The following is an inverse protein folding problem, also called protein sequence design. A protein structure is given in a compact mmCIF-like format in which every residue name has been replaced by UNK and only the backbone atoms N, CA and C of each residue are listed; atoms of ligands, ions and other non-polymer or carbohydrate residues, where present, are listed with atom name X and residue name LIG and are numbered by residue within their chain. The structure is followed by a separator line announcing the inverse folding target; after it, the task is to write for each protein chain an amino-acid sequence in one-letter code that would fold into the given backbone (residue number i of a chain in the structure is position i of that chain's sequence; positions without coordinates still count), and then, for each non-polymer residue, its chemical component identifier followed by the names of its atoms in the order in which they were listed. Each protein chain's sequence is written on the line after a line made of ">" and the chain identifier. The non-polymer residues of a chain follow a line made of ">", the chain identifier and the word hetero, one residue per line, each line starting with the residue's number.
data_IF_520309766897
#
_entry.id   IF_520309766897
#
_cell.length_a   1.000
_cell.length_b   1.000
_cell.length_c   1.000
_cell.angle_alpha   90.00
_cell.angle_beta   90.00
_cell.angle_gamma   90.00
#
_symmetry.space_group_name_H-M   'P 1'
#
loop_
_entity.id
_entity.type
_entity.pdbx_description
1 polymer ?
#
# COMPACT_ATOMS: atom_id res chain seq x y z
N UNK A 1 7.83 -31.11 -18.51
CA UNK A 1 8.06 -29.83 -17.47
C UNK A 1 6.47 -30.08 -16.83
N UNK A 2 6.48 -30.85 -15.15
CA UNK A 2 5.24 -31.03 -14.89
C UNK A 2 4.40 -30.02 -14.26
N UNK A 3 3.53 -30.15 -13.80
CA UNK A 3 2.58 -28.53 -12.80
C UNK A 3 3.78 -28.05 -12.10
N UNK A 4 3.86 -29.49 -11.03
CA UNK A 4 4.59 -28.51 -9.67
C UNK A 4 5.92 -27.54 -9.90
N UNK A 5 6.84 -28.20 -11.31
CA UNK A 5 8.05 -27.11 -11.72
C UNK A 5 7.74 -26.14 -12.05
N UNK A 6 6.33 -25.95 -13.04
CA UNK A 6 5.48 -24.52 -13.20
C UNK A 6 5.69 -23.60 -12.01
N UNK A 7 4.43 -24.03 -11.06
CA UNK A 7 4.17 -23.50 -10.23
C UNK A 7 5.67 -22.90 -9.69
N UNK A 8 6.60 -23.57 -8.63
CA UNK A 8 8.07 -23.07 -8.26
C UNK A 8 8.71 -22.30 -8.79
N UNK A 9 8.57 -22.36 -10.68
CA UNK A 9 9.05 -21.51 -11.87
C UNK A 9 8.55 -20.37 -11.04
N UNK A 10 7.37 -20.53 -11.05
CA UNK A 10 6.58 -18.74 -10.65
C UNK A 10 6.62 -18.37 -9.74
N UNK A 11 7.08 -19.20 -8.42
CA UNK A 11 7.25 -18.46 -7.25
C UNK A 11 8.76 -18.05 -7.27
N UNK A 12 9.95 -18.71 -7.94
CA UNK A 12 11.28 -18.25 -7.86
C UNK A 12 11.46 -17.01 -8.21
N UNK A 13 10.58 -16.81 -9.33
CA UNK A 13 10.50 -15.61 -10.64
C UNK A 13 9.51 -14.50 -10.05
N UNK A 14 8.79 -14.50 -9.09
CA UNK A 14 8.07 -13.76 -8.04
C UNK A 14 9.01 -12.83 -7.10
N UNK A 15 9.96 -13.91 -5.90
CA UNK A 15 10.75 -13.61 -5.01
C UNK A 15 10.45 -13.10 -4.15
N UNK A 16 9.14 -12.54 -4.07
CA UNK A 16 8.25 -12.69 -2.98
C UNK A 16 7.29 -13.65 -2.17
N UNK A 17 7.19 -14.57 -2.70
CA UNK A 17 6.29 -16.03 -2.03
C UNK A 17 5.36 -15.99 -2.24
N UNK A 18 4.97 -15.03 -3.60
CA UNK A 18 3.07 -14.67 -3.88
C UNK A 18 3.28 -15.68 -5.30
N UNK A 19 1.60 -15.87 -5.06
CA UNK A 19 1.40 -16.04 -6.57
C UNK A 19 -0.09 -15.48 -7.51
N UNK A 20 -0.36 -15.49 -8.08
CA UNK A 20 -1.70 -14.68 -8.28
C UNK A 20 -2.61 -16.21 -9.39
N UNK A 21 -3.85 -15.64 -9.31
CA UNK A 21 -4.55 -16.56 -10.42
C UNK A 21 -3.88 -16.63 -11.80
N UNK A 22 -3.92 -15.11 -12.41
CA UNK A 22 -4.00 -14.41 -13.49
C UNK A 22 -2.29 -15.44 -13.67
N UNK A 23 -1.32 -15.08 -13.32
CA UNK A 23 -0.11 -15.61 -13.29
C UNK A 23 0.18 -17.03 -13.52
N UNK A 24 -0.86 -17.81 -12.83
CA UNK A 24 -1.00 -19.57 -12.72
C UNK A 24 -1.89 -19.61 -14.75
N UNK A 25 -2.91 -19.10 -14.48
CA UNK A 25 -3.74 -18.94 -16.13
C UNK A 25 -2.89 -18.35 -17.20
N UNK A 26 -1.99 -17.23 -17.24
CA UNK A 26 -0.90 -16.83 -18.59
C UNK A 26 0.05 -18.44 -18.42
N UNK A 27 0.09 -19.00 -17.51
CA UNK A 27 1.40 -19.96 -17.61
C UNK A 27 0.62 -21.32 -18.14
N UNK A 28 -0.46 -21.26 -18.68
CA UNK A 28 -1.51 -22.31 -19.26
C UNK A 28 -2.01 -23.52 -18.00
N UNK A 29 -1.56 -23.23 -17.23
CA UNK A 29 -2.09 -24.29 -15.67
C UNK A 29 -4.03 -23.93 -15.37
N UNK A 30 -4.32 -24.85 -15.02
CA UNK A 30 -5.48 -24.79 -14.53
C UNK A 30 -5.56 -24.47 -12.89
N UNK A 31 -5.97 -23.05 -12.73
CA UNK A 31 -6.00 -22.01 -11.46
C UNK A 31 -6.42 -23.18 -9.80
N UNK A 32 -7.04 -24.39 -10.48
CA UNK A 32 -7.42 -25.18 -9.26
C UNK A 32 -6.03 -25.76 -8.72
N UNK A 33 -5.12 -25.95 -9.44
CA UNK A 33 -3.66 -26.49 -8.63
C UNK A 33 -3.39 -25.81 -7.24
N UNK A 34 -3.73 -24.09 -7.19
CA UNK A 34 -3.80 -23.10 -6.12
C UNK A 34 -4.45 -23.82 -4.80
N UNK A 35 -5.58 -24.71 -4.77
CA UNK A 35 -6.35 -25.57 -3.77
C UNK A 35 -5.72 -26.27 -3.05
N UNK A 36 -4.58 -27.03 -3.75
CA UNK A 36 -4.09 -28.20 -3.32
C UNK A 36 -3.32 -27.83 -2.58
N UNK A 37 -2.51 -26.65 -3.21
CA UNK A 37 -1.24 -26.35 -2.08
C UNK A 37 -2.10 -25.61 -1.04
N UNK A 38 -3.13 -25.00 -0.98
CA UNK A 38 -3.59 -24.29 0.37
C UNK A 38 -4.10 -25.96 0.87
N UNK A 39 -4.58 -26.77 0.74
CA UNK A 39 -4.94 -28.14 1.23
C UNK A 39 -3.83 -28.66 1.97
N UNK A 40 -2.31 -28.88 1.21
CA UNK A 40 -1.53 -29.35 1.40
C UNK A 40 -1.27 -28.22 2.97
N UNK A 41 -1.45 -27.61 3.30
CA UNK A 41 -0.84 -26.56 3.57
C UNK A 41 0.76 -25.54 3.67
N UNK A 42 0.97 -25.95 2.53
CA UNK A 42 2.12 -24.97 1.63
C UNK A 42 2.03 -23.54 1.27
N UNK A 43 0.74 -23.10 1.18
CA UNK A 43 -0.03 -22.08 0.54
C UNK A 43 -1.09 -21.77 1.44
N UNK A 44 -1.28 -20.23 1.78
CA UNK A 44 -2.43 -19.88 1.85
C UNK A 44 -3.17 -18.90 1.43
N UNK A 45 -4.68 -18.77 1.39
CA UNK A 45 -5.30 -17.56 0.37
C UNK A 45 -5.07 -16.23 0.48
N UNK A 46 -4.49 -15.14 0.94
CA UNK A 46 -4.11 -13.80 1.40
C UNK A 46 -5.96 -12.93 1.10
N UNK A 47 -6.05 -13.30 -0.26
CA UNK A 47 -7.23 -12.57 -0.85
C UNK A 47 -7.86 -13.48 -2.32
N UNK A 48 -8.66 -12.90 -3.02
CA UNK A 48 -9.47 -13.66 -4.15
C UNK A 48 -8.24 -13.45 -5.02
N UNK A 49 -7.89 -14.55 -5.34
CA UNK A 49 -6.95 -14.69 -6.44
C UNK A 49 -5.17 -14.60 -5.75
N UNK A 50 -5.08 -14.08 -4.97
CA UNK A 50 -4.03 -13.63 -4.57
C UNK A 50 -3.29 -14.92 -3.62
N UNK A 51 -2.47 -16.23 -3.35
CA UNK A 51 -2.11 -16.83 -2.64
C UNK A 51 -0.40 -16.92 -2.26
N UNK A 52 -0.32 -17.25 -0.83
CA UNK A 52 1.40 -16.87 -0.25
C UNK A 52 1.15 -18.19 0.44
N UNK A 53 2.89 -18.32 0.07
CA UNK A 53 3.74 -19.42 0.64
C UNK A 53 3.63 -18.92 1.79
N UNK A 54 3.72 -20.27 3.08
CA UNK A 54 3.23 -20.60 4.16
C UNK A 54 4.51 -20.23 5.33
N UNK A 55 5.51 -20.15 4.09
CA UNK A 55 7.00 -20.36 4.89
C UNK A 55 7.73 -18.97 4.69
N UNK A 56 7.09 -18.34 4.29
CA UNK A 56 7.37 -16.69 3.50
C UNK A 56 6.83 -15.84 4.80
N UNK A 57 8.03 -14.82 5.34
CA UNK A 57 7.75 -13.84 6.29
C UNK A 57 6.70 -12.94 5.51
N UNK A 58 5.47 -12.31 6.17
CA UNK A 58 4.44 -11.57 5.81
C UNK A 58 4.62 -10.02 5.67
N UNK A 59 4.84 -9.75 4.47
CA UNK A 59 4.94 -8.10 4.41
C UNK A 59 3.51 -7.70 3.97
N UNK A 60 2.83 -7.35 5.41
CA UNK A 60 1.13 -7.00 4.81
C UNK A 60 0.98 -5.51 4.57
N UNK A 61 2.32 -4.78 4.17
CA UNK A 61 2.03 -3.41 3.44
C UNK A 61 2.19 -3.88 1.79
N UNK A 62 2.70 -4.67 1.27
CA UNK A 62 2.99 -5.15 0.07
C UNK A 62 1.89 -6.38 0.09
N UNK A 63 1.18 -7.10 0.94
CA UNK A 63 0.18 -7.78 0.63
C UNK A 63 -0.66 -7.32 0.43
N UNK A 64 -1.36 -5.74 0.75
CA UNK A 64 -2.42 -5.02 1.32
C UNK A 64 -2.63 -4.81 -0.31
N UNK A 65 -1.13 -3.60 -0.48
CA UNK A 65 -1.17 -3.80 -2.25
C UNK A 65 -1.30 -4.50 -3.20
N UNK A 66 -0.96 -5.42 -2.88
CA UNK A 66 -1.07 -6.68 -3.90
C UNK A 66 -2.58 -6.95 -4.09
N UNK A 67 -3.68 -7.15 -3.28
CA UNK A 67 -4.50 -7.61 -2.76
C UNK A 67 -5.38 -6.14 -3.33
N UNK A 68 -5.12 -5.24 -3.19
CA UNK A 68 -5.88 -3.97 -3.35
C UNK A 68 -4.99 -2.71 -4.41
N UNK A 69 -4.93 -3.31 -5.82
CA UNK A 69 -3.83 -2.71 -7.02
C UNK A 69 -4.06 -1.18 -7.05
N UNK A 70 -5.01 -0.52 -6.60
CA UNK A 70 -4.95 0.39 -6.71
C UNK A 70 -5.36 1.37 -5.47
N UNK A 71 -4.57 0.77 -4.51
CA UNK A 71 -4.61 1.64 -3.03
C UNK A 71 -3.26 2.24 -2.81
N UNK A 72 -3.02 3.14 -2.62
CA UNK A 72 -1.72 3.98 -2.45
C UNK A 72 -1.60 4.41 -1.14
N UNK A 73 -0.66 4.49 0.04
CA UNK A 73 -0.72 4.58 1.48
C UNK A 73 -0.60 6.25 1.60
N UNK A 74 -1.69 6.68 2.49
CA UNK A 74 -1.64 7.41 2.91
C UNK A 74 -1.64 8.30 3.98
N UNK A 75 -1.57 9.46 4.41
CA UNK A 75 -1.87 10.32 6.16
C UNK A 75 -0.83 9.50 7.41
N UNK A 76 -1.53 9.02 8.18
CA UNK A 76 -0.75 8.53 9.05
C UNK A 76 -0.06 7.36 8.88
N UNK A 77 -0.44 6.65 7.61
CA UNK A 77 0.13 5.29 7.53
C UNK A 77 1.96 5.90 6.56
N UNK A 78 1.49 6.64 5.85
CA UNK A 78 2.43 7.50 4.84
C UNK A 78 3.35 8.01 5.94
N UNK A 79 3.37 8.83 6.53
CA UNK A 79 3.91 9.46 7.79
C UNK A 79 4.81 8.37 8.23
N UNK A 80 4.73 7.47 8.97
CA UNK A 80 5.25 6.03 9.44
C UNK A 80 5.93 5.79 8.46
N UNK A 81 5.19 5.54 7.07
CA UNK A 81 6.50 4.47 5.60
C UNK A 81 7.53 5.54 5.77
N UNK A 82 7.54 7.06 5.74
CA UNK A 82 8.56 7.81 5.24
C UNK A 82 9.03 8.16 6.73
N UNK A 83 9.89 7.71 8.17
CA UNK A 83 9.84 7.83 9.04
C UNK A 83 9.78 9.00 9.69
N UNK A 84 8.49 9.97 9.55
CA UNK A 84 8.09 10.85 10.19
C UNK A 84 6.95 11.04 11.33
N UNK A 85 6.76 9.69 11.56
CA UNK A 85 5.98 9.57 12.98
C UNK A 85 6.86 7.89 13.12
N UNK A 86 7.01 7.91 14.79
CA UNK A 86 7.29 6.03 15.27
C UNK A 86 6.47 5.65 15.73
N UNK A 87 5.02 6.36 15.40
CA UNK A 87 3.50 5.60 15.99
C UNK A 87 3.06 4.49 14.72
N UNK A 88 3.20 3.71 15.32
CA UNK A 88 2.82 2.15 13.85
C UNK A 88 1.33 2.52 14.03
N UNK A 89 0.32 2.36 12.73
CA UNK A 89 -0.87 2.84 12.81
C UNK A 89 -1.73 1.70 13.01
N UNK A 90 -2.51 1.82 14.17
CA UNK A 90 -3.26 1.08 14.64
C UNK A 90 -4.35 0.17 13.58
N UNK A 91 -4.62 1.04 12.55
CA UNK A 91 -4.82 0.73 11.00
C UNK A 91 -4.66 1.44 9.95
N UNK A 92 -4.32 0.70 9.05
CA UNK A 92 -3.85 1.66 7.80
C UNK A 92 -3.99 2.27 6.77
N UNK A 93 -3.93 3.53 6.43
CA UNK A 93 -5.02 4.61 5.71
C UNK A 93 -4.24 3.99 4.48
N UNK A 94 -5.37 3.94 3.19
CA UNK A 94 -5.14 4.08 1.96
C UNK A 94 -6.01 4.96 1.42
N UNK A 95 -5.87 5.54 -0.17
CA UNK A 95 -6.47 6.32 -0.89
C UNK A 95 -6.44 5.89 -2.09
N UNK A 96 -7.78 5.63 -2.12
CA UNK A 96 -8.31 5.24 -3.67
C UNK A 96 -8.60 6.26 -4.67
N UNK A 97 -8.96 5.77 -5.80
CA UNK A 97 -9.54 6.85 -7.15
C UNK A 97 -11.38 6.71 -6.49
N UNK A 98 -11.77 8.52 -6.17
CA UNK A 98 -13.03 8.15 -6.77
C UNK A 98 -13.95 7.39 -7.70
N UNK A 99 -15.00 6.05 -7.01
CA UNK A 99 -15.55 5.10 -8.25
C UNK A 99 -14.66 3.90 -8.18
N UNK A 100 -13.75 3.52 -6.94
CA UNK A 100 -13.16 2.78 -7.33
C UNK A 100 -14.14 1.66 -6.30
N UNK A 101 -14.48 0.50 -6.41
CA UNK A 101 -15.00 -0.29 -5.92
C UNK A 101 -14.91 -2.06 -5.72
N UNK A 102 -14.25 -2.02 -4.28
CA UNK A 102 -13.68 -3.54 -3.91
C UNK A 102 -14.77 -3.82 -2.55
N UNK A 103 -15.50 -4.49 -2.49
CA UNK A 103 -16.23 -4.91 -1.74
C UNK A 103 -15.33 -5.58 -0.17
N UNK A 104 -14.73 -6.48 -0.44
CA UNK A 104 -13.95 -6.53 0.53
C UNK A 104 -13.43 -5.67 1.26
N UNK A 105 -13.30 -4.16 0.50
CA UNK A 105 -12.22 -3.17 1.30
C UNK A 105 -13.31 -3.00 2.83
N UNK A 106 -14.39 -3.01 2.77
CA UNK A 106 -15.15 -2.79 3.53
C UNK A 106 -14.90 -3.76 5.39
N UNK A 107 -14.19 -5.23 5.14
CA UNK A 107 -14.23 -6.52 5.58
C UNK A 107 -12.65 -5.66 6.73
N UNK A 108 -11.86 -4.92 5.96
CA UNK A 108 -10.21 -5.07 6.03
C UNK A 108 -10.33 -3.87 7.60
N UNK A 109 -9.12 -3.86 8.24
CA UNK A 109 -8.62 -2.95 8.78
C UNK A 109 -8.00 -1.71 8.71
N UNK A 110 -8.88 -1.21 7.83
CA UNK A 110 -8.47 0.05 6.48
C UNK A 110 -9.15 1.23 6.92
N UNK A 111 -8.32 2.13 7.23
CA UNK A 111 -8.80 3.92 6.47
C UNK A 111 -8.84 4.07 5.13
N UNK A 112 -9.72 3.94 4.90
CA UNK A 112 -9.99 4.40 3.03
C UNK A 112 -10.48 5.91 2.98
N UNK A 113 -9.40 6.85 2.60
CA UNK A 113 -9.60 7.77 1.78
C UNK A 113 -10.08 7.87 0.19
N UNK A 114 -10.37 8.40 -0.24
CA UNK A 114 -11.07 8.57 -1.63
C UNK A 114 -10.89 9.84 -2.22
N UNK A 115 -10.17 9.94 -3.17
CA UNK A 115 -9.93 11.26 -3.96
C UNK A 115 -10.54 11.43 -5.43
N UNK A 116 -10.41 12.40 -6.30
CA UNK A 116 -10.70 13.02 -7.80
C UNK A 116 -9.70 12.12 -8.48
N UNK A 117 -9.98 11.38 -9.91
CA UNK A 117 -8.90 10.92 -10.08
C UNK A 117 -7.65 11.94 -10.32
N UNK A 118 -7.56 13.10 -10.94
CA UNK A 118 -6.74 14.35 -10.78
C UNK A 118 -5.86 14.97 -9.66
N UNK A 119 -6.30 14.47 -8.73
CA UNK A 119 -5.41 14.19 -7.53
C UNK A 119 -5.05 12.42 -7.05
N UNK A 120 -5.01 11.66 -8.07
CA UNK A 120 -4.66 10.16 -7.30
C UNK A 120 -3.15 10.05 -7.74
N UNK A 121 -3.07 10.16 -8.40
CA UNK A 121 -1.81 10.10 -9.27
C UNK A 121 -0.55 11.24 -8.91
N UNK A 122 -1.18 12.46 -8.25
CA UNK A 122 -0.70 13.28 -7.76
C UNK A 122 0.38 13.01 -6.10
N UNK A 123 1.60 13.40 -6.38
CA UNK A 123 2.48 13.18 -5.16
C UNK A 123 2.60 11.44 -4.71
N UNK A 124 2.43 10.74 -5.83
CA UNK A 124 2.87 9.30 -5.97
C UNK A 124 4.35 9.04 -5.84
N UNK A 125 4.60 7.89 -5.41
CA UNK A 125 6.15 7.41 -5.35
C UNK A 125 6.34 5.94 -4.61
N UNK A 126 7.40 5.50 -5.16
CA UNK A 126 7.45 4.31 -4.80
C UNK A 126 8.77 4.05 -3.79
N UNK A 127 8.44 3.23 -2.70
CA UNK A 127 9.42 3.23 -1.38
C UNK A 127 9.81 1.61 -1.40
N UNK A 128 10.57 1.62 -0.87
CA UNK A 128 10.58 -0.05 0.41
C UNK A 128 10.20 -0.56 1.10
N UNK A 129 9.02 -1.52 1.44
CA UNK A 129 8.59 -2.00 3.01
C UNK A 129 9.71 -2.36 3.62
N UNK A 130 9.19 -2.74 4.84
CA UNK A 130 10.69 -3.33 5.91
C UNK A 130 10.79 -4.11 5.16
N UNK A 131 10.19 -5.82 4.65
CA UNK A 131 10.90 -6.48 3.99
C UNK A 131 10.98 -6.33 2.48
N UNK A 132 11.37 -5.43 2.34
CA UNK A 132 12.17 -4.84 0.77
C UNK A 132 11.38 -4.27 -0.57
N UNK A 133 9.86 -5.26 -0.12
CA UNK A 133 9.17 -4.94 -1.30
C UNK A 133 8.55 -3.58 -1.93
N UNK A 134 8.59 -3.54 -3.08
CA UNK A 134 8.20 -2.10 -3.60
C UNK A 134 6.71 -2.16 -3.27
N UNK A 135 6.40 -0.52 -2.63
CA UNK A 135 5.01 -0.20 -2.37
C UNK A 135 4.74 1.40 -2.64
N UNK A 136 3.89 1.37 -3.24
CA UNK A 136 3.48 3.05 -3.15
C UNK A 136 2.57 3.65 -1.84
N UNK A 137 3.41 5.12 -1.98
CA UNK A 137 2.94 5.86 -0.72
C UNK A 137 3.02 7.14 -1.57
N UNK A 138 2.44 8.04 -1.08
CA UNK A 138 2.20 9.48 -0.89
C UNK A 138 3.59 10.02 -0.46
N UNK A 139 3.91 10.77 -1.24
CA UNK A 139 5.98 11.40 -0.97
C UNK A 139 5.17 12.45 0.40
N UNK A 140 6.15 13.13 1.12
CA UNK A 140 6.18 13.67 2.72
C UNK A 140 5.24 14.95 2.17
N UNK A 141 5.59 15.92 0.91
CA UNK A 141 4.50 17.03 1.03
C UNK A 141 3.24 16.64 0.79
N UNK A 142 2.78 16.16 -0.30
CA UNK A 142 1.76 15.43 -0.44
C UNK A 142 1.18 14.89 1.17
N UNK A 143 1.48 14.24 1.67
CA UNK A 143 1.09 13.55 3.09
C UNK A 143 0.82 14.50 3.75
N UNK A 144 1.35 15.78 3.88
CA UNK A 144 1.52 16.72 4.92
C UNK A 144 0.17 17.73 4.69
N UNK A 145 -0.36 17.57 3.08
CA UNK A 145 -1.39 18.20 2.78
C UNK A 145 -2.41 17.64 3.23
N UNK A 146 -2.58 16.36 3.11
CA UNK A 146 -3.66 15.57 3.39
C UNK A 146 -3.89 15.35 5.07
N UNK A 147 -3.25 15.19 5.44
CA UNK A 147 -3.37 15.33 7.34
C UNK A 147 -3.85 16.41 7.61
N UNK A 148 -3.44 18.19 6.99
CA UNK A 148 -3.99 19.18 7.55
C UNK A 148 -5.21 19.18 7.01
N UNK A 149 -5.98 19.22 5.37
CA UNK A 149 -6.84 18.92 4.95
C UNK A 149 -8.23 18.63 5.56
N UNK A 150 -8.16 17.32 6.46
CA UNK A 150 -8.54 16.45 6.43
C UNK A 150 -9.01 16.64 7.71
N UNK A 151 -10.14 16.19 8.35
CA UNK A 151 -10.28 15.57 10.34
C UNK A 151 -9.78 14.31 10.27
N UNK A 152 -9.00 13.43 11.13
CA UNK A 152 -8.64 12.37 11.09
C UNK A 152 -7.32 11.49 11.81
N UNK A 153 -6.12 12.84 11.42
CA UNK A 153 -5.35 12.96 12.39
C UNK A 153 -5.21 13.25 13.61
N UNK A 154 -4.17 12.91 14.41
CA UNK A 154 -4.07 13.32 15.63
C UNK A 154 -3.36 14.33 15.61
N UNK A 155 -3.99 15.63 16.16
CA UNK A 155 -3.21 17.06 16.27
C UNK A 155 -1.59 16.63 16.80
N UNK A 156 -1.54 15.68 17.68
CA UNK A 156 -0.13 15.38 18.03
C UNK A 156 0.66 14.57 16.84
N UNK A 157 0.10 13.83 16.01
CA UNK A 157 0.81 13.32 15.01
C UNK A 157 0.85 14.66 13.72
N UNK A 158 -0.06 15.43 13.60
CA UNK A 158 0.17 16.48 12.66
C UNK A 158 1.21 17.46 12.91
N UNK A 159 1.56 17.69 14.46
CA UNK A 159 2.16 18.40 15.11
C UNK A 159 3.42 18.10 15.10
N UNK A 160 3.75 16.73 15.08
CA UNK A 160 5.66 16.18 15.17
C UNK A 160 5.89 16.20 13.62
N UNK A 161 4.77 15.75 12.86
CA UNK A 161 5.44 15.34 11.77
C UNK A 161 5.66 17.09 10.79
N UNK A 162 4.96 17.96 11.04
CA UNK A 162 5.04 19.49 10.67
C UNK A 162 6.43 19.80 11.06
N UNK A 163 6.89 19.36 13.02
CA UNK A 163 8.20 20.18 13.21
C UNK A 163 9.37 19.18 12.79
N UNK A 164 9.18 17.69 12.53
CA UNK A 164 10.24 17.13 11.75
C UNK A 164 10.32 17.58 10.47
N UNK A 165 9.57 18.02 10.03
CA UNK A 165 9.42 18.74 8.46
C UNK A 165 10.23 19.77 8.63
N UNK A 166 10.01 20.68 9.24
CA UNK A 166 10.19 21.69 9.67
C UNK A 166 11.84 22.05 9.51
N UNK A 167 12.07 20.71 10.38
CA UNK A 167 13.84 20.88 10.41
C UNK A 167 14.66 19.77 9.33
N UNK A 168 13.69 19.29 8.71
CA UNK A 168 14.61 18.49 7.63
C UNK A 168 15.57 19.29 6.78
N UNK A 169 16.58 18.74 6.66
CA UNK A 169 16.93 19.54 5.29
C UNK A 169 16.62 19.22 3.97
N UNK A 170 15.76 18.13 3.90
CA UNK A 170 15.51 17.77 2.14
C UNK A 170 14.04 18.42 2.22
N UNK A 171 13.57 19.58 2.97
CA UNK A 171 12.31 19.91 2.94
C UNK A 171 12.31 20.89 1.69
N UNK A 172 11.22 20.79 0.79
CA UNK A 172 10.81 21.24 -0.02
C UNK A 172 9.64 22.05 0.29
N UNK A 173 9.56 23.46 0.35
CA UNK A 173 8.79 24.65 0.58
C UNK A 173 7.77 24.69 -0.45
N UNK A 174 8.87 24.84 -1.48
CA UNK A 174 7.69 25.30 -3.06
C UNK A 174 6.79 24.34 -3.56
N UNK A 175 7.03 22.75 -3.06
CA UNK A 175 6.77 22.13 -3.47
C UNK A 175 5.31 21.37 -2.31
N UNK A 176 5.53 21.90 -1.03
CA UNK A 176 4.56 22.13 -0.57
C UNK A 176 3.39 23.10 -0.77
N UNK A 177 4.03 24.12 -1.02
CA UNK A 177 2.63 25.43 -1.25
C UNK A 177 2.44 24.46 -2.20
N UNK A 178 2.96 24.68 -3.41
CA UNK A 178 2.55 24.07 -4.80
C UNK A 178 1.11 23.03 -4.07
N UNK A 179 1.55 21.99 -3.73
CA UNK A 179 0.84 20.84 -3.14
C UNK A 179 -0.75 21.07 -2.56
N UNK A 180 -0.36 22.22 -1.57
CA UNK A 180 -1.45 23.13 -0.77
C UNK A 180 -2.58 23.74 -1.56
N UNK A 181 -1.88 24.26 -2.59
CA UNK A 181 -2.51 25.09 -3.64
C UNK A 181 -3.28 24.22 -4.11
N UNK A 182 -3.16 23.03 -5.19
CA UNK A 182 -3.72 22.48 -5.48
C UNK A 182 -4.44 21.18 -5.04
N UNK A 183 -4.57 21.14 -3.14
CA UNK A 183 -5.54 20.26 -2.47
C UNK A 183 -6.23 21.23 -1.87
N UNK A 184 -6.38 22.11 -2.00
CA UNK A 184 -7.15 23.36 -1.38
C UNK A 184 -6.76 23.21 0.06
N UNK A 185 -5.94 23.17 0.59
CA UNK A 185 -5.13 23.33 2.11
C UNK A 185 -5.23 24.66 2.51
N UNK A 186 -6.69 24.68 3.31
CA UNK A 186 -6.71 26.28 4.25
C UNK A 186 -5.82 26.36 5.27
N UNK A 187 -4.75 27.54 5.16
CA UNK A 187 -4.47 27.52 6.62
C UNK A 187 -5.32 27.68 7.81
N UNK A 188 -4.85 26.91 9.15
CA UNK A 188 -5.56 27.09 10.04
C UNK A 188 -4.99 27.89 11.07
#
# INVERSE_FOLDING_TARGET
>A
MTTREKIEELLEASKDGTISTSQVTEAGLHRGILQEYVKSGEMYRFGRGLYVLSNVWEDDFYLLQRKYGRGIYSHDTALYLLGYSDRTPAKYTMTFPKGYNAPSLKQENLIIKRVVPENYEFGQIQIKSLSGNPIRVYDLERTLCDILRGSGSDIQIVSEAMKRYAASKDKNIHKLMKYADQLRVKPK
#
